data_IF_383998971731
#
_entry.id   IF_383998971731
#
_cell.length_a   1.000
_cell.length_b   1.000
_cell.length_c   1.000
_cell.angle_alpha   90.00
_cell.angle_beta   90.00
_cell.angle_gamma   90.00
#
_symmetry.space_group_name_H-M   'P 1'
#
loop_
_entity.id
_entity.type
_entity.pdbx_description
1 polymer ?
#
# COMPACT_ATOMS: atom_id res chain seq x y z
N UNK A 1 -13.05 -19.93 -12.56
CA UNK A 1 -12.96 -18.94 -11.63
C UNK A 1 -11.41 -18.78 -11.54
N UNK A 2 -11.13 -17.64 -10.64
CA UNK A 2 -10.10 -16.86 -10.73
C UNK A 2 -9.60 -18.10 -9.30
N UNK A 3 -7.86 -18.28 -9.40
CA UNK A 3 -7.22 -18.75 -8.40
C UNK A 3 -6.45 -18.24 -7.67
N UNK A 4 -7.30 -17.05 -7.55
CA UNK A 4 -6.82 -15.50 -7.03
C UNK A 4 -7.85 -15.28 -6.26
N UNK A 5 -7.40 -15.21 -4.37
CA UNK A 5 -8.53 -14.16 -3.68
C UNK A 5 -7.76 -12.99 -3.26
N UNK A 6 -8.42 -11.79 -3.82
CA UNK A 6 -8.35 -10.22 -3.37
C UNK A 6 -8.50 -10.35 -1.78
N UNK A 7 -7.12 -9.56 -0.88
CA UNK A 7 -7.04 -9.48 0.30
C UNK A 7 -6.46 -7.78 0.73
N UNK A 8 -6.48 -7.18 -0.56
CA UNK A 8 -5.95 -5.95 -0.50
C UNK A 8 -7.02 -5.10 -0.80
N UNK A 9 -7.13 -3.88 0.55
CA UNK A 9 -8.06 -3.03 0.55
C UNK A 9 -7.72 -1.82 -0.84
N UNK A 10 -8.61 -1.43 -1.47
CA UNK A 10 -8.37 -0.69 -2.42
C UNK A 10 -7.79 0.94 -1.98
N UNK A 11 -7.18 1.67 -2.40
CA UNK A 11 -6.69 2.32 -2.24
C UNK A 11 -7.22 4.13 -3.38
N UNK A 12 -8.21 4.93 -2.26
CA UNK A 12 -9.06 5.67 -3.20
C UNK A 12 -8.82 7.05 -2.48
N UNK A 13 -9.00 8.20 -3.55
CA UNK A 13 -9.39 9.69 -2.57
C UNK A 13 -10.21 9.89 -1.70
N UNK A 14 -9.96 10.22 -0.58
CA UNK A 14 -11.09 10.37 0.55
C UNK A 14 -11.23 9.12 1.37
N UNK A 15 -10.87 7.97 1.77
CA UNK A 15 -10.69 6.65 2.02
C UNK A 15 -10.36 6.99 3.50
N UNK A 16 -10.77 6.46 4.30
CA UNK A 16 -10.84 6.31 5.60
C UNK A 16 -9.52 5.81 5.92
N UNK A 17 -8.80 6.73 6.82
CA UNK A 17 -7.16 6.53 7.50
C UNK A 17 -7.80 6.75 8.89
N UNK A 18 -5.89 5.79 9.95
CA UNK A 18 -6.35 6.67 11.13
C UNK A 18 -6.52 8.14 11.96
N UNK A 19 -7.42 8.23 12.73
CA UNK A 19 -7.69 9.45 12.99
C UNK A 19 -6.26 10.59 12.88
N UNK A 20 -6.36 11.28 12.19
CA UNK A 20 -5.43 13.06 12.46
C UNK A 20 -4.45 12.45 11.51
N UNK A 21 -4.34 11.30 10.72
CA UNK A 21 -3.14 10.88 9.69
C UNK A 21 -3.50 11.39 8.27
N UNK A 22 -2.87 12.39 7.53
CA UNK A 22 -2.73 12.24 5.83
C UNK A 22 -3.91 11.75 4.88
N UNK A 23 -4.82 11.87 4.76
CA UNK A 23 -5.81 11.18 3.96
C UNK A 23 -5.29 10.87 2.51
N UNK A 24 -4.79 9.72 1.97
CA UNK A 24 -4.71 9.83 0.32
C UNK A 24 -5.33 10.81 -0.60
N UNK A 25 -4.98 10.69 -1.54
CA UNK A 25 -5.73 11.82 -2.51
C UNK A 25 -5.15 11.24 -4.14
N UNK A 26 -6.14 10.82 -4.42
CA UNK A 26 -5.68 10.43 -6.28
C UNK A 26 -6.65 11.98 -7.42
N UNK A 27 -5.68 11.69 -8.14
CA UNK A 27 -6.78 13.17 -9.12
C UNK A 27 -5.71 12.58 -10.08
N UNK A 28 -7.13 13.07 -11.19
CA UNK A 28 -6.87 13.08 -12.63
C UNK A 28 -6.06 14.49 -13.21
N UNK A 29 -4.89 14.11 -13.49
CA UNK A 29 -3.48 15.10 -14.11
C UNK A 29 -3.95 15.21 -15.66
N UNK A 30 -4.17 14.38 -16.28
CA UNK A 30 -4.20 14.12 -18.13
C UNK A 30 -5.88 13.43 -18.38
N UNK A 31 -6.58 14.14 -18.92
CA UNK A 31 -7.97 12.95 -18.86
C UNK A 31 -8.26 13.27 -20.82
N UNK A 32 -8.33 12.01 -21.20
CA UNK A 32 -9.13 12.07 -22.84
C UNK A 32 -9.83 13.24 -22.98
N UNK A 33 -10.68 12.99 -22.06
CA UNK A 33 -12.34 13.35 -21.91
C UNK A 33 -12.33 14.74 -22.62
N UNK A 34 -11.15 15.44 -21.85
CA UNK A 34 -10.50 16.92 -22.11
C UNK A 34 -9.43 17.19 -23.06
N UNK A 35 -9.38 16.03 -24.14
CA UNK A 35 -8.78 16.21 -25.41
C UNK A 35 -7.02 15.88 -24.79
N UNK A 36 -6.59 15.50 -23.52
CA UNK A 36 -5.47 15.25 -23.24
C UNK A 36 -5.06 13.67 -23.86
N UNK A 37 -3.79 13.38 -24.37
CA UNK A 37 -3.20 12.52 -24.85
C UNK A 37 -3.64 10.91 -24.47
N UNK A 38 -3.79 11.01 -22.84
CA UNK A 38 -3.60 9.94 -22.17
C UNK A 38 -4.69 10.39 -21.19
N UNK A 39 -5.36 9.26 -20.08
CA UNK A 39 -5.52 9.08 -18.88
C UNK A 39 -4.62 9.22 -17.56
N UNK A 40 -4.60 10.07 -17.22
CA UNK A 40 -3.07 10.00 -16.14
C UNK A 40 -3.91 10.18 -14.36
N UNK A 41 -3.30 9.92 -13.27
CA UNK A 41 -3.72 10.37 -12.63
C UNK A 41 -1.68 10.47 -11.71
N UNK A 42 -2.27 11.31 -10.54
CA UNK A 42 -1.29 12.01 -9.41
C UNK A 42 -1.93 11.04 -8.03
N UNK A 43 -1.14 10.73 -7.16
CA UNK A 43 -1.28 10.09 -5.75
C UNK A 43 -0.36 10.80 -5.24
N UNK A 44 -0.95 10.62 -3.85
CA UNK A 44 -0.06 11.26 -2.82
C UNK A 44 -1.05 10.45 -1.46
N UNK A 45 -0.26 9.67 -0.74
CA UNK A 45 -0.36 8.75 0.53
C UNK A 45 0.63 8.63 1.61
N UNK A 46 -0.14 8.54 2.42
CA UNK A 46 0.35 8.13 4.18
C UNK A 46 0.58 6.49 3.63
N UNK A 47 1.81 6.12 4.02
CA UNK A 47 2.38 4.76 4.07
C UNK A 47 1.80 3.61 5.07
N UNK A 48 0.72 3.94 5.92
CA UNK A 48 -0.31 3.24 6.46
C UNK A 48 -1.45 3.36 5.94
N UNK A 49 -1.77 3.72 5.09
CA UNK A 49 -3.04 3.90 4.63
C UNK A 49 -3.61 2.54 3.73
N UNK A 50 -4.60 1.56 3.88
CA UNK A 50 -4.67 0.84 3.67
C UNK A 50 -4.19 -0.58 3.65
N UNK A 51 -4.29 -1.73 2.99
CA UNK A 51 -3.36 -3.06 3.48
C UNK A 51 -1.60 -2.44 3.09
N UNK A 52 -1.02 -2.51 4.02
CA UNK A 52 0.37 -2.58 4.08
C UNK A 52 1.14 -3.20 4.69
N UNK A 53 2.59 -2.93 5.07
CA UNK A 53 3.37 -3.93 5.78
C UNK A 53 4.40 -2.83 6.96
N UNK A 54 4.33 -2.80 8.23
CA UNK A 54 5.69 -2.06 8.08
C UNK A 54 6.92 -2.35 8.36
N UNK A 55 7.82 -1.45 8.45
CA UNK A 55 9.56 -1.87 8.41
C UNK A 55 9.60 -1.86 9.65
N UNK A 56 11.08 -2.31 10.30
CA UNK A 56 11.25 -2.58 11.77
C UNK A 56 11.45 -0.51 11.51
N UNK A 57 11.71 -0.11 11.27
CA UNK A 57 12.25 1.47 11.28
C UNK A 57 11.30 2.43 11.62
N UNK A 58 10.17 1.69 11.34
CA UNK A 58 8.90 2.66 12.01
C UNK A 58 8.68 2.88 13.66
N UNK A 59 8.90 1.50 14.31
CA UNK A 59 8.81 1.98 15.53
C UNK A 59 10.64 1.55 16.25
N UNK A 60 11.63 0.89 15.76
CA UNK A 60 12.47 1.03 16.21
C UNK A 60 13.60 1.93 15.87
N UNK A 61 13.26 2.93 15.06
CA UNK A 61 14.01 3.85 14.74
C UNK A 61 15.88 3.94 14.39
N UNK A 62 16.30 4.99 14.21
CA UNK A 62 17.76 4.84 14.36
C UNK A 62 18.02 4.31 12.41
N UNK A 63 19.37 3.23 13.30
CA UNK A 63 19.66 1.84 12.05
C UNK A 63 18.90 0.74 11.80
N UNK A 64 17.92 0.94 12.80
CA UNK A 64 16.93 -0.63 12.43
C UNK A 64 16.39 -0.25 10.33
N UNK A 65 16.40 -1.80 10.13
CA UNK A 65 15.90 -1.61 8.66
C UNK A 65 14.77 -0.43 7.72
N UNK A 66 15.01 -0.16 7.41
CA UNK A 66 13.89 0.44 6.60
C UNK A 66 12.93 -0.97 4.69
N UNK A 67 12.02 -0.47 4.62
CA UNK A 67 11.32 -1.17 3.95
C UNK A 67 12.91 -0.95 2.73
N UNK A 68 13.07 -0.50 1.79
CA UNK A 68 13.79 -0.63 0.91
C UNK A 68 15.33 -1.26 1.28
N UNK A 69 15.62 -1.25 2.93
CA UNK A 69 16.75 -2.43 2.66
C UNK A 69 16.35 -3.98 2.36
N UNK A 70 16.64 -4.44 1.25
CA UNK A 70 16.04 -5.95 0.53
C UNK A 70 17.41 -6.95 0.73
N UNK A 71 18.38 -6.02 1.68
CA UNK A 71 19.60 -7.63 2.13
C UNK A 71 18.72 -7.96 3.82
N UNK A 72 18.21 -6.82 5.03
CA UNK A 72 17.72 -7.20 5.89
C UNK A 72 16.20 -7.80 5.89
N UNK A 73 15.49 -6.99 4.46
CA UNK A 73 14.22 -7.32 4.41
C UNK A 73 14.07 -7.82 3.15
N UNK A 74 14.69 -9.36 2.76
CA UNK A 74 14.50 -9.88 1.02
C UNK A 74 13.26 -9.64 0.50
N UNK A 75 12.46 -9.20 -0.30
CA UNK A 75 11.24 -9.34 -0.44
C UNK A 75 9.96 -10.99 -0.89
N UNK A 76 11.45 -12.00 -0.72
CA UNK A 76 11.02 -13.71 -1.00
C UNK A 76 10.27 -14.14 0.19
N UNK A 77 10.56 -13.26 1.45
CA UNK A 77 10.25 -12.83 3.15
C UNK A 77 8.49 -12.66 3.15
N UNK A 78 7.98 -11.95 2.18
CA UNK A 78 6.61 -11.54 2.10
C UNK A 78 5.50 -12.52 1.30
N UNK A 79 6.76 -13.37 0.43
CA UNK A 79 5.95 -14.83 -0.61
C UNK A 79 5.90 -15.86 0.09
N UNK A 80 4.51 -16.68 0.46
CA UNK A 80 4.06 -17.50 1.22
C UNK A 80 3.60 -18.82 0.68
N UNK A 81 3.97 -19.73 0.94
CA UNK A 81 3.77 -21.18 -0.11
C UNK A 81 2.05 -21.65 0.33
N UNK A 82 2.25 -22.01 1.60
CA UNK A 82 1.41 -22.22 2.70
C UNK A 82 0.77 -21.32 4.05
N UNK A 83 0.90 -20.39 3.32
CA UNK A 83 0.12 -19.85 4.31
C UNK A 83 -1.09 -19.86 5.65
N UNK A 84 -1.05 -19.52 6.65
CA UNK A 84 -1.79 -20.50 7.88
C UNK A 84 -3.27 -18.86 7.84
N UNK A 85 -4.55 -19.37 7.27
CA UNK A 85 -5.62 -18.87 7.75
C UNK A 85 -6.25 -19.55 9.53
N UNK A 86 -6.23 -17.97 10.28
CA UNK A 86 -6.83 -18.51 11.62
C UNK A 86 -8.12 -17.75 11.54
N UNK A 87 -9.15 -18.14 12.01
CA UNK A 87 -10.16 -17.61 12.24
C UNK A 87 -10.13 -16.72 14.09
N UNK A 88 -10.00 -15.67 14.14
CA UNK A 88 -10.13 -14.95 15.18
C UNK A 88 -11.41 -13.94 15.64
N UNK A 89 -12.63 -13.98 15.42
CA UNK A 89 -13.51 -12.85 15.73
C UNK A 89 -13.47 -11.87 17.10
#
# INVERSE_FOLDING_TARGET
MSNYVELGYPIYDGMGVYPGLPIPTVKIREDLTKGDPWNGSVMDIYLHAGTHCDAPWHYMGGDAPKMSDTKALPPESFVYDHPLMIDCP
#
